data_IF_465093017585
#
_entry.id   IF_465093017585
#
_cell.length_a   1.000
_cell.length_b   1.000
_cell.length_c   1.000
_cell.angle_alpha   90.00
_cell.angle_beta   90.00
_cell.angle_gamma   90.00
#
_symmetry.space_group_name_H-M   'P 1'
#
loop_
_entity.id
_entity.type
_entity.pdbx_description
1 polymer ?
#
# COMPACT_ATOMS: atom_id res chain seq x y z
N UNK A 1 17.79 -22.07 -22.05
CA UNK A 1 17.83 -22.20 -20.71
C UNK A 1 17.31 -20.66 -19.80
N UNK A 2 16.09 -20.77 -20.08
CA UNK A 2 15.26 -19.65 -19.22
C UNK A 2 15.27 -19.80 -18.09
N UNK A 3 16.07 -19.30 -17.02
CA UNK A 3 15.47 -18.90 -15.61
C UNK A 3 14.06 -18.38 -15.26
N UNK A 4 13.47 -18.86 -14.73
CA UNK A 4 12.25 -18.57 -14.63
C UNK A 4 12.31 -17.62 -12.79
N UNK A 5 12.46 -16.44 -12.94
CA UNK A 5 12.65 -15.82 -12.09
C UNK A 5 11.64 -15.55 -11.81
N UNK A 6 10.59 -16.17 -11.27
CA UNK A 6 9.13 -16.18 -10.47
C UNK A 6 9.88 -14.92 -9.22
N UNK A 7 9.10 -13.56 -9.23
CA UNK A 7 9.25 -12.56 -8.41
C UNK A 7 8.59 -13.71 -6.99
N UNK A 8 9.15 -13.45 -5.92
CA UNK A 8 8.95 -14.05 -4.78
C UNK A 8 7.52 -13.29 -4.31
N UNK A 9 6.38 -13.86 -4.46
CA UNK A 9 5.23 -13.64 -3.42
C UNK A 9 3.77 -13.51 -4.14
N UNK A 10 2.79 -14.38 -3.47
CA UNK A 10 1.48 -14.36 -3.82
C UNK A 10 1.33 -12.42 -3.21
N UNK A 11 0.21 -11.46 -4.24
CA UNK A 11 0.43 -10.52 -3.61
C UNK A 11 -0.93 -11.07 -2.59
N UNK A 12 0.21 -10.97 -1.41
CA UNK A 12 -0.99 -10.61 0.27
C UNK A 12 -1.35 -9.46 0.77
N UNK A 13 -2.67 -9.29 0.17
CA UNK A 13 -3.00 -8.11 0.75
C UNK A 13 -2.59 -7.83 2.21
N UNK A 14 -2.65 -8.49 3.21
CA UNK A 14 -1.81 -8.43 4.54
C UNK A 14 -0.74 -7.53 4.61
N UNK A 15 0.39 -8.38 3.75
CA UNK A 15 1.67 -8.15 3.40
C UNK A 15 1.90 -6.58 3.29
N UNK A 16 0.85 -6.36 1.79
CA UNK A 16 1.01 -5.01 0.92
C UNK A 16 0.73 -3.68 2.29
N UNK A 17 -0.62 -4.33 2.95
CA UNK A 17 -1.01 -3.51 4.02
C UNK A 17 0.43 -2.92 5.63
N UNK A 18 1.28 -3.97 5.98
CA UNK A 18 2.05 -3.44 6.57
C UNK A 18 2.52 -2.81 6.22
N UNK A 19 3.25 -2.78 4.89
CA UNK A 19 4.45 -1.96 3.67
C UNK A 19 3.66 -1.08 3.64
N UNK A 20 2.11 -0.53 3.27
CA UNK A 20 1.70 0.72 3.01
C UNK A 20 1.66 1.03 4.81
N UNK A 21 1.30 0.73 5.70
CA UNK A 21 1.44 1.15 7.15
C UNK A 21 2.60 1.84 7.78
N UNK A 22 3.93 0.78 7.09
CA UNK A 22 5.15 1.62 7.39
C UNK A 22 5.47 2.60 6.66
N UNK A 23 5.30 2.63 5.33
CA UNK A 23 5.53 3.31 4.46
C UNK A 23 4.36 5.01 5.14
N UNK A 24 3.62 5.01 5.95
CA UNK A 24 2.77 6.42 6.16
C UNK A 24 2.91 6.26 7.73
N UNK A 25 4.28 5.54 8.53
CA UNK A 25 4.76 5.67 9.54
C UNK A 25 6.00 6.17 9.66
N UNK A 26 6.57 6.56 8.33
CA UNK A 26 8.23 6.88 8.23
C UNK A 26 8.03 8.21 8.79
N UNK A 27 9.59 8.53 8.74
CA UNK A 27 9.48 10.17 8.60
C UNK A 27 10.14 10.65 7.18
N UNK A 28 8.38 11.15 6.74
CA UNK A 28 8.24 11.44 5.48
C UNK A 28 7.82 10.73 4.90
N UNK A 29 6.22 10.42 4.87
CA UNK A 29 5.63 9.69 3.99
C UNK A 29 6.58 9.35 2.60
N UNK A 30 6.65 8.07 2.62
CA UNK A 30 6.96 7.17 1.11
C UNK A 30 6.15 7.08 0.22
N UNK A 31 5.43 8.67 -0.31
CA UNK A 31 4.78 8.52 -1.52
C UNK A 31 5.22 7.55 -2.46
N UNK A 32 7.00 7.53 -3.04
CA UNK A 32 6.95 6.61 -4.15
C UNK A 32 6.67 4.49 -4.07
N UNK A 33 6.96 4.76 -2.80
CA UNK A 33 6.38 3.09 -2.36
C UNK A 33 4.61 2.89 -2.31
N UNK A 34 3.99 3.72 -1.75
CA UNK A 34 2.50 3.88 -1.49
C UNK A 34 2.35 3.64 -3.18
N UNK A 35 2.87 4.69 -4.17
CA UNK A 35 2.18 4.79 -5.71
C UNK A 35 2.64 3.07 -6.03
N UNK A 36 4.23 3.08 -6.11
CA UNK A 36 4.23 1.79 -6.34
C UNK A 36 3.73 0.15 -6.21
N UNK A 37 3.52 0.19 -4.67
CA UNK A 37 2.31 -0.54 -4.40
C UNK A 37 0.89 -0.65 -5.05
N UNK A 38 0.26 0.44 -5.00
CA UNK A 38 -0.87 0.74 -5.88
C UNK A 38 -0.41 0.42 -7.10
N UNK A 39 -0.10 0.63 -8.14
CA UNK A 39 -0.04 1.15 -9.42
C UNK A 39 0.34 -0.28 -9.77
N UNK A 40 1.01 -1.00 -9.27
CA UNK A 40 1.24 -2.49 -9.50
C UNK A 40 0.28 -3.68 -8.93
N UNK A 41 -0.60 -3.17 -8.67
CA UNK A 41 -2.29 -4.12 -7.78
C UNK A 41 -3.54 -3.48 -8.41
N UNK A 42 -3.74 -4.67 -9.01
CA UNK A 42 -5.21 -4.54 -9.88
C UNK A 42 -6.44 -4.19 -8.99
N UNK A 43 -7.59 -3.80 -9.14
CA UNK A 43 -8.36 -3.67 -8.69
C UNK A 43 -9.17 -4.18 -7.33
N UNK A 44 -9.49 -5.41 -7.87
CA UNK A 44 -9.67 -6.62 -6.90
C UNK A 44 -8.89 -6.37 -5.98
N UNK A 45 -7.24 -6.46 -6.14
CA UNK A 45 -6.33 -6.44 -5.35
C UNK A 45 -6.49 -5.62 -4.36
N UNK A 46 -6.45 -3.95 -4.46
CA UNK A 46 -6.72 -3.31 -3.56
C UNK A 46 -8.24 -3.07 -2.91
N UNK A 47 -8.97 -3.89 -3.32
CA UNK A 47 -10.32 -3.75 -2.53
C UNK A 47 -10.13 -4.86 -1.16
N UNK A 48 -9.11 -6.17 -1.38
CA UNK A 48 -8.70 -6.86 -0.64
C UNK A 48 -7.52 -6.13 0.19
N UNK A 49 -6.87 -5.66 -0.42
CA UNK A 49 -5.63 -4.67 0.56
C UNK A 49 -6.27 -3.63 1.49
N UNK A 50 -7.79 -3.93 1.21
CA UNK A 50 -8.20 -2.08 1.72
C UNK A 50 -9.12 -3.03 2.89
N UNK A 51 -9.82 -4.12 2.93
CA UNK A 51 -10.36 -4.81 3.46
C UNK A 51 -9.41 -5.13 4.53
N UNK A 52 -8.36 -5.91 4.35
CA UNK A 52 -7.16 -6.31 5.16
C UNK A 52 -6.67 -5.18 6.29
N UNK A 53 -6.17 -3.88 5.78
CA UNK A 53 -5.98 -2.85 6.46
C UNK A 53 -6.95 -1.85 7.17
N UNK A 54 -8.22 -2.46 7.02
CA UNK A 54 -9.00 -1.72 7.48
C UNK A 54 -9.36 -3.02 8.97
N UNK A 55 -9.20 -4.28 8.48
CA UNK A 55 -9.52 -5.17 9.80
C UNK A 55 -8.15 -5.24 10.45
N UNK A 56 -7.16 -4.70 9.89
CA UNK A 56 -6.08 -4.46 11.06
C UNK A 56 -5.71 -3.50 12.14
N UNK A 57 -5.68 -1.86 11.17
CA UNK A 57 -5.54 -0.84 11.32
C UNK A 57 -6.81 -0.02 12.14
N UNK A 58 -7.73 -0.51 11.54
CA UNK A 58 -9.13 0.21 11.78
C UNK A 58 -9.04 1.41 11.31
N UNK A 59 -8.64 1.29 10.16
CA UNK A 59 -8.19 2.80 9.23
C UNK A 59 -9.04 2.64 8.13
N UNK A 60 -9.17 3.51 7.18
CA UNK A 60 -9.46 3.36 5.99
C UNK A 60 -8.21 3.58 4.92
N UNK A 61 -7.99 2.74 4.53
CA UNK A 61 -6.39 2.66 3.65
C UNK A 61 -6.79 3.98 2.65
N UNK A 62 -7.96 4.30 1.94
CA UNK A 62 -7.78 5.68 0.75
C UNK A 62 -7.45 7.01 1.82
N UNK A 63 -8.43 6.49 2.71
CA UNK A 63 -8.67 7.96 3.70
C UNK A 63 -7.07 8.74 3.82
N UNK A 64 -6.25 7.24 4.43
CA UNK A 64 -4.53 7.61 4.87
C UNK A 64 -4.07 7.76 3.71
N UNK A 65 -3.88 7.56 2.56
CA UNK A 65 -3.28 7.88 1.39
C UNK A 65 -3.63 9.25 0.97
N UNK A 66 -5.20 9.74 1.18
CA UNK A 66 -6.12 11.03 1.09
C UNK A 66 -5.23 12.31 1.75
N UNK A 67 -5.06 11.64 2.88
CA UNK A 67 -4.23 12.31 4.29
C UNK A 67 -2.77 13.24 4.05
N UNK A 68 -2.54 11.86 3.54
CA UNK A 68 -0.89 11.68 3.52
C UNK A 68 -0.30 12.48 2.72
N UNK A 69 -1.21 12.62 1.20
CA UNK A 69 -1.01 12.84 -0.21
C UNK A 69 -1.84 14.91 -0.20
N UNK A 70 -2.84 14.66 0.41
CA UNK A 70 -3.38 16.72 0.97
C UNK A 70 -3.24 17.24 2.10
N UNK A 71 -2.13 16.59 3.06
CA UNK A 71 -1.31 16.74 3.87
C UNK A 71 -0.02 17.77 3.47
N UNK A 72 0.48 17.25 2.28
CA UNK A 72 1.58 18.23 1.70
C UNK A 72 1.12 19.43 0.63
N UNK A 73 -0.67 20.28 0.56
CA UNK A 73 -0.94 21.40 0.34
C UNK A 73 -1.17 22.48 1.38
N UNK A 74 -1.04 22.23 2.87
CA UNK A 74 -1.81 23.10 3.73
C UNK A 74 -0.29 24.03 4.62
N UNK A 75 -0.27 25.21 3.57
CA UNK A 75 0.64 26.28 4.37
C UNK A 75 1.97 26.08 4.56
#
# INVERSE_FOLDING_TARGET
MASLTLPPAPPNPRQDAIDLQKAFKGFGCDSTTVINILTHRDSVQRGLIQQEYRAMYHEELSHRISSELNGNHKA
#
